data_IF_455231229879
#
_entry.id   IF_455231229879
#
_cell.length_a   1.000
_cell.length_b   1.000
_cell.length_c   1.000
_cell.angle_alpha   90.00
_cell.angle_beta   90.00
_cell.angle_gamma   90.00
#
_symmetry.space_group_name_H-M   'P 1'
#
loop_
_entity.id
_entity.type
_entity.pdbx_description
1 polymer ?
#
# COMPACT_ATOMS: atom_id res chain seq x y z
N UNK A 1 14.12 -16.46 56.77
CA UNK A 1 12.91 -16.38 56.14
C UNK A 1 12.73 -14.78 55.22
N UNK A 2 12.68 -14.99 53.65
CA UNK A 2 13.10 -14.19 52.86
C UNK A 2 11.46 -13.29 53.09
N UNK A 3 11.58 -11.86 53.20
CA UNK A 3 10.56 -11.05 53.50
C UNK A 3 10.17 -10.95 52.04
N UNK A 4 9.09 -11.13 51.15
CA UNK A 4 8.22 -11.39 50.34
C UNK A 4 7.64 -9.83 50.07
N UNK A 5 8.41 -8.47 49.55
CA UNK A 5 7.80 -7.32 50.06
C UNK A 5 6.80 -7.07 48.61
N UNK A 6 5.54 -7.52 48.54
CA UNK A 6 4.28 -6.87 47.96
C UNK A 6 4.04 -5.92 47.58
N UNK A 7 4.25 -5.31 46.15
CA UNK A 7 3.66 -4.13 45.89
C UNK A 7 2.59 -3.26 46.92
N UNK A 8 2.40 -1.95 46.54
CA UNK A 8 1.20 -1.39 47.14
C UNK A 8 0.40 -1.02 46.45
N UNK A 9 -0.92 -1.03 46.81
CA UNK A 9 -2.37 -0.89 46.10
C UNK A 9 -1.92 0.70 45.57
N UNK A 10 -0.85 1.88 46.39
CA UNK A 10 -1.28 2.98 45.82
C UNK A 10 0.10 3.19 44.85
N UNK A 11 0.96 2.52 44.56
CA UNK A 11 2.25 2.18 43.58
C UNK A 11 1.02 1.93 42.17
N UNK A 12 0.39 0.91 42.51
CA UNK A 12 0.06 0.43 40.94
C UNK A 12 -1.26 1.43 40.43
N UNK A 13 -1.70 2.27 41.42
CA UNK A 13 -2.41 3.32 41.20
C UNK A 13 -1.57 4.65 40.34
N UNK A 14 -0.58 4.87 41.24
CA UNK A 14 0.03 5.56 39.98
C UNK A 14 0.78 5.56 39.03
N UNK A 15 1.04 4.16 38.85
CA UNK A 15 1.67 3.66 37.67
C UNK A 15 0.41 3.44 36.32
N UNK A 16 -0.72 3.26 36.48
CA UNK A 16 -1.92 3.13 35.97
C UNK A 16 -2.21 4.49 35.09
N UNK A 17 -2.22 5.23 36.25
CA UNK A 17 -2.33 6.92 35.97
C UNK A 17 -1.44 7.40 35.38
N UNK A 18 -0.42 7.26 34.83
CA UNK A 18 0.97 7.85 34.56
C UNK A 18 0.73 7.08 32.81
N UNK A 19 0.33 5.86 33.23
CA UNK A 19 0.65 4.88 31.79
C UNK A 19 -1.01 6.02 30.82
N UNK A 20 -1.93 6.10 31.42
CA UNK A 20 -3.12 6.17 31.11
C UNK A 20 -2.82 8.12 30.63
N UNK A 21 -2.12 8.86 31.09
CA UNK A 21 -1.66 9.92 30.54
C UNK A 21 -0.88 10.20 29.21
N UNK A 22 0.20 9.14 29.18
CA UNK A 22 1.14 9.12 27.95
C UNK A 22 0.55 8.38 26.88
N UNK A 23 -0.03 7.02 27.18
CA UNK A 23 -1.31 6.49 26.07
C UNK A 23 -1.90 7.63 25.57
N UNK A 24 -2.97 8.78 25.65
CA UNK A 24 -3.60 9.09 24.98
C UNK A 24 -2.96 10.23 24.08
N UNK A 25 -1.59 10.47 24.71
CA UNK A 25 -0.37 11.42 23.98
C UNK A 25 -0.08 10.49 22.52
N UNK A 26 -0.12 9.34 22.73
CA UNK A 26 0.96 8.49 22.03
C UNK A 26 -0.02 7.44 20.67
N UNK A 27 -0.90 7.53 21.24
CA UNK A 27 -2.13 6.94 20.28
C UNK A 27 -2.24 7.43 18.47
N UNK A 28 -2.69 9.03 18.94
CA UNK A 28 -2.43 9.74 17.86
C UNK A 28 -1.61 9.88 16.89
N UNK A 29 -0.66 10.15 17.69
CA UNK A 29 0.91 9.92 16.55
C UNK A 29 0.97 8.74 15.88
N UNK A 30 0.91 7.70 16.83
CA UNK A 30 1.53 6.22 16.48
C UNK A 30 0.46 5.82 15.15
N UNK A 31 -0.85 6.19 15.12
CA UNK A 31 -1.66 6.02 14.11
C UNK A 31 -1.55 6.84 12.67
N UNK A 32 -1.01 7.98 12.94
CA UNK A 32 -0.05 8.68 11.99
C UNK A 32 0.92 8.61 11.36
N UNK A 33 1.79 7.46 12.20
CA UNK A 33 3.26 7.08 12.25
C UNK A 33 2.80 5.53 10.94
N UNK A 34 1.36 4.98 11.23
CA UNK A 34 1.19 3.68 10.86
C UNK A 34 0.69 4.03 9.08
N UNK A 35 -0.05 5.15 8.88
CA UNK A 35 -0.53 5.54 7.92
C UNK A 35 0.72 5.99 6.80
N UNK A 36 1.67 6.61 7.48
CA UNK A 36 2.61 7.25 6.37
C UNK A 36 3.45 5.82 6.03
N UNK A 37 3.68 5.18 6.92
CA UNK A 37 4.43 4.09 6.64
C UNK A 37 3.92 2.97 5.23
N UNK A 38 2.28 3.04 5.62
CA UNK A 38 1.45 1.88 4.66
C UNK A 38 1.82 2.81 3.31
N UNK A 39 1.46 4.15 3.46
CA UNK A 39 1.79 4.70 2.02
C UNK A 39 2.94 4.82 1.35
N UNK A 40 3.61 5.04 2.27
CA UNK A 40 5.26 4.90 1.61
C UNK A 40 5.56 3.42 0.94
N UNK A 41 5.33 2.41 1.84
CA UNK A 41 5.01 1.01 1.38
C UNK A 41 4.40 0.97 -0.02
N UNK A 42 3.36 1.13 0.14
CA UNK A 42 2.20 1.85 -1.46
C UNK A 42 3.13 2.35 -2.70
N UNK A 43 3.71 3.43 -2.12
CA UNK A 43 4.61 3.91 -3.66
C UNK A 43 5.77 3.48 -3.72
N UNK A 44 6.83 2.53 -2.60
CA UNK A 44 7.75 1.73 -3.06
C UNK A 44 7.24 0.68 -3.78
N UNK A 45 6.06 -0.12 -3.33
CA UNK A 45 5.54 -1.22 -4.15
C UNK A 45 5.15 -1.10 -5.98
N UNK A 46 4.40 0.33 -6.13
CA UNK A 46 3.98 1.15 -7.17
C UNK A 46 5.51 1.07 -8.10
N UNK A 47 6.51 1.36 -7.64
CA UNK A 47 7.86 1.54 -8.00
C UNK A 47 8.47 0.44 -8.58
N UNK A 48 8.39 -0.29 -7.62
CA UNK A 48 8.74 -2.22 -8.08
C UNK A 48 7.86 -2.46 -9.29
N UNK A 49 6.94 -2.47 -8.74
CA UNK A 49 6.14 -3.24 -10.33
C UNK A 49 6.47 -2.03 -11.49
N UNK A 50 6.57 -1.16 -11.29
CA UNK A 50 6.85 -0.39 -12.59
C UNK A 50 8.18 -0.42 -13.29
N UNK A 51 9.13 -0.80 -12.55
CA UNK A 51 10.71 -1.44 -12.85
C UNK A 51 10.67 -2.90 -12.99
N UNK A 52 9.98 -3.65 -12.82
CA UNK A 52 9.69 -5.02 -12.80
C UNK A 52 8.81 -4.73 -14.62
N UNK A 53 8.28 -3.87 -14.99
CA UNK A 53 7.20 -4.02 -16.02
C UNK A 53 8.55 -3.32 -17.20
N UNK A 54 9.32 -2.26 -16.66
CA UNK A 54 10.07 -1.99 -17.48
C UNK A 54 11.71 -2.94 -17.66
N UNK A 55 11.42 -4.19 -16.75
CA UNK A 55 12.35 -5.29 -17.12
C UNK A 55 11.81 -5.93 -18.01
N UNK A 56 10.67 -6.55 -18.06
CA UNK A 56 9.91 -7.19 -18.86
C UNK A 56 9.80 -6.54 -20.33
N UNK A 57 9.94 -5.25 -20.54
CA UNK A 57 10.10 -4.77 -21.81
C UNK A 57 11.39 -5.00 -22.19
N UNK A 58 12.44 -4.80 -21.41
CA UNK A 58 13.98 -4.75 -21.91
C UNK A 58 13.67 -6.66 -22.24
N UNK A 59 13.05 -7.38 -21.93
CA UNK A 59 13.17 -8.96 -22.51
C UNK A 59 12.68 -9.08 -23.71
N UNK A 60 11.15 -8.59 -23.68
CA UNK A 60 10.40 -8.87 -24.65
C UNK A 60 9.71 -7.85 -25.82
N UNK A 61 10.60 -6.71 -25.63
CA UNK A 61 10.11 -5.81 -26.66
C UNK A 61 8.52 -5.07 -26.51
N UNK A 62 7.57 -5.39 -25.97
CA UNK A 62 6.56 -5.07 -25.07
C UNK A 62 6.36 -5.17 -24.36
N UNK A 63 4.97 -4.42 -23.47
CA UNK A 63 4.43 -5.21 -22.32
C UNK A 63 3.38 -6.15 -22.12
N UNK A 64 3.07 -6.57 -21.21
CA UNK A 64 2.53 -7.80 -21.06
C UNK A 64 0.80 -6.94 -21.21
N UNK A 65 0.05 -7.66 -22.49
CA UNK A 65 -1.28 -7.21 -22.79
C UNK A 65 -2.05 -8.38 -21.55
N UNK A 66 -1.63 -8.87 -20.59
CA UNK A 66 -2.69 -9.28 -19.50
C UNK A 66 -2.88 -8.20 -18.47
N UNK A 67 -3.41 -9.04 -17.36
CA UNK A 67 -3.46 -8.44 -15.92
C UNK A 67 -2.24 -8.23 -14.99
N UNK A 68 -1.08 -8.62 -15.57
CA UNK A 68 0.92 -8.45 -15.09
C UNK A 68 0.19 -9.98 -14.79
N UNK A 69 0.07 -11.01 -14.45
CA UNK A 69 -0.50 -12.38 -14.27
C UNK A 69 1.03 -12.96 -15.30
N UNK A 70 1.78 -12.73 -16.14
CA UNK A 70 2.84 -13.03 -17.21
C UNK A 70 4.18 -12.45 -16.01
N UNK A 71 4.19 -11.53 -15.60
CA UNK A 71 5.33 -11.08 -14.63
C UNK A 71 5.61 -12.18 -13.22
N UNK A 72 4.67 -12.56 -13.05
CA UNK A 72 4.68 -13.97 -11.80
C UNK A 72 4.66 -14.91 -12.28
N UNK A 73 5.02 -15.49 -13.64
CA UNK A 73 4.91 -16.74 -14.38
C UNK A 73 6.42 -17.25 -14.02
N UNK A 74 6.22 -18.33 -13.37
CA UNK A 74 7.43 -18.75 -12.87
C UNK A 74 8.62 -17.61 -11.78
N UNK A 75 8.18 -17.13 -11.20
CA UNK A 75 8.66 -15.82 -10.41
C UNK A 75 9.79 -15.30 -11.15
N UNK A 76 9.73 -14.88 -12.54
CA UNK A 76 10.97 -14.76 -13.32
C UNK A 76 11.24 -13.13 -12.97
N UNK A 77 10.54 -12.21 -13.29
CA UNK A 77 10.29 -10.84 -13.21
C UNK A 77 9.75 -10.47 -11.76
N UNK A 78 8.68 -10.99 -11.02
CA UNK A 78 8.70 -10.92 -9.69
C UNK A 78 7.63 -12.08 -9.24
N UNK A 79 8.04 -12.48 -7.80
CA UNK A 79 7.44 -13.90 -7.38
C UNK A 79 6.10 -13.27 -6.85
N UNK A 80 5.40 -12.07 -6.83
CA UNK A 80 3.96 -12.16 -6.40
C UNK A 80 3.82 -10.76 -6.46
N UNK A 81 2.36 -10.25 -7.50
CA UNK A 81 2.05 -8.72 -6.74
C UNK A 81 2.30 -8.48 -5.78
N UNK A 82 2.88 -7.19 -5.20
CA UNK A 82 2.85 -6.70 -3.65
C UNK A 82 1.08 -6.00 -3.74
N UNK A 83 0.55 -5.93 -2.33
CA UNK A 83 -0.74 -5.49 -1.98
C UNK A 83 -0.81 -4.13 -2.00
N UNK A 84 -1.48 -3.13 -2.74
CA UNK A 84 -1.93 -1.44 -2.30
C UNK A 84 -2.34 -1.83 -1.30
N UNK A 85 -1.62 -0.82 -0.47
CA UNK A 85 -2.32 -0.86 1.28
C UNK A 85 -2.58 1.04 1.18
N UNK A 86 -4.06 1.39 1.50
CA UNK A 86 -4.60 2.76 1.41
C UNK A 86 -4.76 3.23 2.50
N UNK A 87 -4.74 3.31 3.36
CA UNK A 87 -4.49 3.63 4.71
C UNK A 87 -5.51 5.25 4.18
N UNK A 88 -6.52 5.37 5.50
CA UNK A 88 -7.81 6.05 5.85
C UNK A 88 -8.71 6.08 4.32
N UNK A 89 -8.67 5.31 3.47
CA UNK A 89 -9.53 4.80 2.05
C UNK A 89 -10.76 3.79 2.72
N UNK A 90 -11.63 3.31 1.99
CA UNK A 90 -12.83 2.55 2.40
C UNK A 90 -12.15 1.07 1.84
N UNK A 91 -10.98 1.12 1.36
CA UNK A 91 -10.53 -0.27 0.52
C UNK A 91 -9.54 -0.93 1.22
N UNK A 92 -9.43 -2.61 1.61
CA UNK A 92 -8.62 -3.17 1.90
C UNK A 92 -7.53 -3.71 1.60
N UNK A 93 -6.44 -4.14 1.90
CA UNK A 93 -5.25 -4.10 1.16
C UNK A 93 -5.53 -5.24 0.03
N UNK A 94 -5.17 -5.00 -1.49
CA UNK A 94 -5.13 -5.59 -2.33
C UNK A 94 -4.39 -5.74 -2.96
N UNK A 95 -4.34 -7.49 -3.90
CA UNK A 95 -3.21 -7.54 -5.13
C UNK A 95 -3.76 -6.99 -6.75
N UNK A 96 -5.07 -7.38 -6.51
CA UNK A 96 -6.15 -7.21 -7.70
C UNK A 96 -5.56 -5.95 -8.62
N UNK A 97 -5.37 -6.22 -9.94
CA UNK A 97 -5.13 -5.45 -10.92
C UNK A 97 -6.60 -5.46 -12.10
N UNK A 98 -6.76 -4.21 -11.98
CA UNK A 98 -7.82 -3.58 -13.15
C UNK A 98 -7.69 -3.54 -14.10
N UNK A 99 -8.03 -4.11 -15.67
CA UNK A 99 -7.30 -3.86 -16.45
C UNK A 99 -8.68 -2.90 -17.37
N UNK A 100 -8.23 -2.07 -18.12
CA UNK A 100 -9.04 -1.33 -19.05
C UNK A 100 -8.43 0.31 -19.55
N UNK A 101 -9.15 0.64 -20.56
CA UNK A 101 -8.24 1.26 -21.87
C UNK A 101 -7.65 2.66 -21.05
N UNK A 102 -7.13 3.34 -21.74
CA UNK A 102 -6.30 4.26 -22.75
C UNK A 102 -5.98 5.42 -21.40
N UNK A 103 -6.67 5.97 -20.71
CA UNK A 103 -6.11 7.41 -20.23
C UNK A 103 -6.24 7.70 -18.32
N UNK A 104 -7.11 7.37 -17.83
CA UNK A 104 -7.74 6.94 -16.35
C UNK A 104 -9.35 6.43 -16.32
N UNK A 105 -10.04 6.38 -16.96
CA UNK A 105 -11.28 5.90 -17.26
C UNK A 105 -11.20 4.04 -17.00
N UNK A 106 -10.25 3.59 -16.27
CA UNK A 106 -10.10 2.03 -16.01
C UNK A 106 -9.92 2.60 -14.28
N UNK A 107 -10.05 3.49 -13.89
CA UNK A 107 -10.30 4.03 -12.08
C UNK A 107 -11.85 3.85 -11.92
N UNK A 108 -12.02 2.17 -10.87
CA UNK A 108 -13.36 1.89 -10.91
C UNK A 108 -13.45 2.15 -8.93
N UNK A 109 -12.73 2.83 -8.63
CA UNK A 109 -11.82 3.14 -7.27
C UNK A 109 -11.94 1.66 -6.28
N UNK A 110 -11.36 0.84 -6.65
CA UNK A 110 -11.61 -1.26 -6.30
C UNK A 110 -10.56 -1.04 -4.74
N UNK A 111 -9.56 0.14 -5.32
CA UNK A 111 -8.68 -0.69 -4.58
C UNK A 111 -7.48 -0.97 -4.96
N UNK A 112 -6.26 -1.47 -5.04
CA UNK A 112 -5.39 -2.27 -5.75
C UNK A 112 -4.62 -1.53 -6.67
N UNK A 113 -4.65 -2.00 -8.19
CA UNK A 113 -3.59 -1.54 -8.86
C UNK A 113 -4.47 -1.79 -10.42
N UNK A 114 -4.49 -0.29 -11.13
CA UNK A 114 -4.89 -0.34 -12.20
C UNK A 114 -3.79 0.11 -13.82
N UNK A 115 -3.63 -0.99 -14.24
CA UNK A 115 -2.84 -0.83 -15.66
C UNK A 115 -3.19 -1.07 -16.99
N UNK A 116 -2.77 -0.19 -17.57
CA UNK A 116 -3.46 -0.12 -19.48
C UNK A 116 -2.54 -1.21 -19.99
N UNK A 117 -3.40 -2.15 -20.05
CA UNK A 117 -2.82 -3.16 -21.22
C UNK A 117 -3.24 -3.66 -22.82
N UNK A 118 -3.71 -2.61 -22.79
CA UNK A 118 -4.69 -2.04 -24.58
C UNK A 118 -3.08 -1.91 -25.25
N UNK A 119 -2.71 -2.87 -26.36
CA UNK A 119 -1.41 -2.42 -27.00
C UNK A 119 -1.40 -0.84 -27.94
N UNK A 120 -2.93 -0.87 -28.33
CA UNK A 120 -3.57 0.26 -29.37
C UNK A 120 -3.85 1.58 -28.73
N UNK A 121 -3.12 1.49 -27.18
CA UNK A 121 -3.34 2.80 -26.05
C UNK A 121 -1.56 3.23 -26.20
N UNK A 122 -1.71 4.80 -26.66
CA UNK A 122 -0.71 5.64 -26.28
C UNK A 122 -0.27 5.43 -24.62
N UNK A 123 -0.94 5.10 -23.49
CA UNK A 123 -0.73 4.80 -22.28
C UNK A 123 -0.82 3.56 -22.24
N UNK A 124 -0.12 2.70 -23.06
CA UNK A 124 0.27 1.29 -23.15
C UNK A 124 1.31 0.92 -22.28
N UNK A 125 1.19 -0.22 -20.76
CA UNK A 125 2.23 -0.22 -19.89
C UNK A 125 2.15 1.08 -18.69
N UNK A 126 1.57 1.80 -18.83
CA UNK A 126 1.28 2.80 -17.45
C UNK A 126 0.24 1.62 -16.41
N UNK A 127 1.14 2.03 -15.32
CA UNK A 127 0.30 1.67 -13.93
C UNK A 127 0.60 2.39 -12.82
N UNK A 128 -1.09 2.63 -12.24
CA UNK A 128 -1.11 3.48 -11.12
C UNK A 128 -1.97 2.77 -10.16
N UNK A 129 -2.10 3.66 -9.21
CA UNK A 129 -2.69 2.88 -8.07
C UNK A 129 -4.15 3.32 -8.32
N UNK A 130 -5.35 1.97 -8.14
CA UNK A 130 -6.59 2.17 -8.72
C UNK A 130 -7.50 2.74 -7.58
N UNK A 131 -7.58 3.90 -7.25
CA UNK A 131 -8.06 4.56 -5.62
C UNK A 131 -8.35 5.95 -6.59
N UNK A 132 -9.21 6.47 -6.17
CA UNK A 132 -9.37 8.34 -6.68
C UNK A 132 -10.18 8.97 -5.18
N UNK A 133 -9.53 8.34 -3.64
CA UNK A 133 -9.59 9.11 -2.73
C UNK A 133 -8.40 9.45 -2.53
N UNK A 134 -7.86 10.71 -1.75
CA UNK A 134 -6.50 11.70 -1.20
C UNK A 134 -5.92 10.87 -0.39
N UNK A 135 -4.68 11.09 -0.37
CA UNK A 135 -3.62 10.41 0.68
C UNK A 135 -3.61 11.56 1.31
N UNK A 136 -2.43 11.63 2.54
CA UNK A 136 -2.58 11.97 3.25
C UNK A 136 -2.11 13.91 2.99
N UNK A 137 -1.20 13.76 2.07
CA UNK A 137 -0.87 15.50 1.51
C UNK A 137 -2.25 16.00 0.49
N UNK A 138 -3.25 15.28 0.54
CA UNK A 138 -4.38 15.23 -0.07
C UNK A 138 -4.48 15.51 -1.74
N UNK A 139 -3.31 14.32 -2.27
CA UNK A 139 -3.09 14.10 -3.58
C UNK A 139 -4.11 12.79 -3.99
N UNK A 140 -4.63 12.55 -4.74
CA UNK A 140 -5.70 11.68 -5.08
C UNK A 140 -4.37 10.70 -5.47
N UNK A 141 -4.81 9.19 -4.68
CA UNK A 141 -4.01 8.19 -5.31
C UNK A 141 -3.56 7.29 -6.71
N UNK A 142 -4.48 7.56 -7.14
CA UNK A 142 -4.67 7.55 -8.95
C UNK A 142 -3.07 8.39 -9.22
N UNK A 143 -2.91 9.62 -8.68
CA UNK A 143 -1.95 10.84 -9.78
C UNK A 143 -0.75 10.45 -9.12
N UNK A 144 -0.08 9.18 -8.62
CA UNK A 144 1.06 9.22 -8.45
C UNK A 144 1.56 7.84 -9.66
#
# INVERSE_FOLDING_TARGET
MKIHKGFTLIELMVVVAIIGILSVLAIPRFAGLMTKSKESTTLGMLTSLRSTLNIYYGANHTFPSDNLATLTDNGTYISVIPPAKLPNTPHMDSIAVSVGASTMAALTDAGGWAYVNDPESPAFGTLFVNCSHADRNSAAWNSH
#
